data_IF_002774518879
#
_entry.id   IF_002774518879
#
_cell.length_a   1.000
_cell.length_b   1.000
_cell.length_c   1.000
_cell.angle_alpha   90.00
_cell.angle_beta   90.00
_cell.angle_gamma   90.00
#
_symmetry.space_group_name_H-M   'P 1'
#
loop_
_entity.id
_entity.type
_entity.pdbx_description
1 polymer ?
#
# COMPACT_ATOMS: atom_id res chain seq x y z
N UNK A 1 28.73 -11.97 -18.58
CA UNK A 1 28.13 -13.17 -17.93
C UNK A 1 27.91 -12.53 -16.78
N UNK A 2 26.82 -13.13 -15.87
CA UNK A 2 26.97 -12.58 -14.30
C UNK A 2 27.88 -12.49 -13.80
N UNK A 3 28.07 -11.85 -12.64
CA UNK A 3 29.64 -12.31 -11.84
C UNK A 3 29.68 -13.32 -11.05
N UNK A 4 30.79 -13.89 -10.57
CA UNK A 4 30.69 -15.53 -9.79
C UNK A 4 29.81 -15.12 -8.57
N UNK A 5 28.40 -15.70 -7.83
CA UNK A 5 27.74 -15.50 -6.78
C UNK A 5 26.81 -15.08 -7.32
N UNK A 6 26.25 -14.68 -8.28
CA UNK A 6 24.59 -14.22 -8.50
C UNK A 6 24.03 -15.71 -9.34
N UNK A 7 23.00 -15.90 -8.34
CA UNK A 7 22.10 -16.97 -8.10
C UNK A 7 21.11 -16.91 -9.51
N UNK A 8 20.87 -17.48 -10.19
CA UNK A 8 19.64 -17.84 -11.21
C UNK A 8 18.38 -16.85 -10.62
N UNK A 9 17.87 -16.12 -11.56
CA UNK A 9 16.67 -15.32 -11.57
C UNK A 9 15.66 -16.30 -11.18
N UNK A 10 14.82 -17.25 -10.46
CA UNK A 10 13.89 -17.69 -11.19
C UNK A 10 12.76 -17.08 -11.41
N UNK A 11 12.39 -15.40 -11.31
CA UNK A 11 11.43 -14.88 -12.22
C UNK A 11 12.43 -13.29 -12.25
N UNK A 12 12.29 -13.05 -13.32
CA UNK A 12 12.91 -11.16 -14.12
C UNK A 12 11.67 -10.77 -14.81
N UNK A 13 11.64 -9.34 -14.84
CA UNK A 13 10.55 -8.35 -14.78
C UNK A 13 11.57 -7.37 -15.72
N UNK A 14 11.18 -7.38 -16.95
CA UNK A 14 12.17 -6.05 -17.71
C UNK A 14 11.42 -4.83 -18.40
N UNK A 15 11.46 -3.66 -17.78
CA UNK A 15 11.43 -2.59 -18.58
C UNK A 15 9.54 -2.94 -18.09
N UNK A 16 8.95 -3.42 -17.50
CA UNK A 16 7.70 -3.94 -17.63
C UNK A 16 6.90 -2.77 -17.12
N UNK A 17 5.54 -2.65 -18.24
CA UNK A 17 5.09 -1.59 -17.63
C UNK A 17 3.21 -1.44 -18.09
N UNK A 18 2.40 -1.05 -17.26
CA UNK A 18 1.11 -1.83 -17.25
C UNK A 18 0.23 -0.46 -17.46
N UNK A 19 -1.02 -0.35 -18.14
CA UNK A 19 -1.98 0.62 -18.55
C UNK A 19 -3.35 0.24 -18.52
N UNK A 20 -4.22 0.24 -17.63
CA UNK A 20 -5.73 0.17 -17.97
C UNK A 20 -6.61 0.97 -18.42
N UNK A 21 -7.40 0.59 -19.72
CA UNK A 21 -8.35 1.14 -20.73
C UNK A 21 -9.03 1.65 -19.66
N UNK A 22 -9.41 3.23 -19.84
CA UNK A 22 -10.76 3.59 -19.04
C UNK A 22 -11.69 3.76 -19.71
N UNK A 23 -13.30 3.92 -18.91
CA UNK A 23 -13.98 4.08 -20.18
C UNK A 23 -14.29 4.76 -20.94
N UNK A 24 -13.71 5.71 -20.50
CA UNK A 24 -13.01 7.15 -21.90
C UNK A 24 -12.37 7.18 -22.39
N UNK A 25 -11.83 5.50 -22.75
CA UNK A 25 -10.44 5.10 -24.05
C UNK A 25 -9.71 5.87 -23.90
N UNK A 26 -9.02 6.55 -22.87
CA UNK A 26 -7.92 6.68 -21.95
C UNK A 26 -6.98 5.73 -21.55
N UNK A 27 -5.53 5.74 -21.96
CA UNK A 27 -4.89 4.55 -20.94
C UNK A 27 -4.85 5.41 -19.16
N UNK A 28 -5.28 4.54 -18.17
CA UNK A 28 -4.81 4.77 -16.67
C UNK A 28 -3.24 4.21 -16.97
N UNK A 29 -2.15 5.03 -16.79
CA UNK A 29 -0.89 4.53 -16.41
C UNK A 29 -0.80 3.80 -14.78
N UNK A 30 -1.01 2.41 -14.76
CA UNK A 30 -0.52 1.54 -13.13
C UNK A 30 0.78 1.81 -12.82
N UNK A 31 1.70 1.04 -14.15
CA UNK A 31 3.12 0.99 -13.68
C UNK A 31 4.09 1.75 -14.71
N UNK A 32 4.99 2.03 -14.56
CA UNK A 32 5.84 2.18 -15.50
C UNK A 32 7.66 1.89 -15.13
N UNK A 33 7.78 1.44 -16.56
CA UNK A 33 9.39 1.21 -16.17
C UNK A 33 9.61 0.14 -15.07
N UNK A 34 9.20 -0.86 -14.83
CA UNK A 34 9.44 -2.18 -13.70
C UNK A 34 10.46 -2.90 -14.23
N UNK A 35 11.87 -2.91 -14.02
CA UNK A 35 12.71 -3.74 -14.07
C UNK A 35 12.95 -4.89 -12.23
N UNK A 36 13.02 -5.99 -12.30
CA UNK A 36 12.65 -6.46 -10.57
C UNK A 36 13.65 -7.90 -11.19
N UNK A 37 13.99 -8.47 -10.46
CA UNK A 37 14.25 -10.43 -10.22
C UNK A 37 14.49 -10.83 -9.15
N UNK A 38 13.43 -11.87 -9.00
CA UNK A 38 13.64 -12.54 -7.77
C UNK A 38 14.59 -13.47 -8.14
N UNK A 39 15.74 -13.88 -7.23
CA UNK A 39 16.40 -14.97 -7.21
C UNK A 39 16.50 -16.11 -6.25
N UNK A 40 16.76 -17.43 -6.42
CA UNK A 40 16.79 -18.56 -6.19
C UNK A 40 17.69 -18.30 -4.43
N UNK A 41 16.55 -18.78 -3.51
CA UNK A 41 16.32 -19.07 -2.02
C UNK A 41 16.50 -17.51 -1.60
N UNK A 42 16.07 -16.64 -2.34
CA UNK A 42 15.32 -15.34 -1.75
C UNK A 42 14.14 -15.34 -1.50
N UNK A 43 13.67 -14.35 -0.59
CA UNK A 43 12.30 -13.32 -0.39
C UNK A 43 12.49 -12.15 -0.86
N UNK A 44 11.76 -11.61 -1.30
CA UNK A 44 12.19 -10.63 -2.38
C UNK A 44 10.82 -9.91 -1.44
N UNK A 45 10.58 -8.58 -1.16
CA UNK A 45 10.12 -7.58 -0.38
C UNK A 45 9.06 -6.78 -1.24
N UNK A 46 7.83 -6.66 -1.84
CA UNK A 46 7.49 -5.40 -2.48
C UNK A 46 6.49 -4.42 -1.54
N UNK A 47 7.32 -3.36 -0.80
CA UNK A 47 6.91 -2.38 -0.22
C UNK A 47 6.43 -1.30 -1.35
N UNK A 48 5.02 -0.54 -0.48
CA UNK A 48 4.54 0.41 -1.25
C UNK A 48 2.82 0.54 -0.67
N UNK A 49 3.06 1.84 -0.49
CA UNK A 49 1.27 2.53 -0.24
C UNK A 49 0.07 1.51 -1.16
N UNK A 50 -0.91 2.20 -0.73
CA UNK A 50 -2.47 1.55 -1.47
C UNK A 50 -2.28 2.20 -2.69
N UNK A 51 -2.53 1.53 -3.93
CA UNK A 51 -2.44 1.72 -5.34
C UNK A 51 -1.51 1.94 -5.66
N UNK A 52 -0.09 1.49 -5.27
CA UNK A 52 1.00 1.48 -5.94
C UNK A 52 1.42 0.67 -6.86
N UNK A 53 0.24 -0.33 -7.20
CA UNK A 53 0.17 -0.81 -8.59
C UNK A 53 0.94 -2.15 -7.38
N UNK A 54 1.20 -2.44 -6.76
CA UNK A 54 1.96 -4.03 -6.06
C UNK A 54 1.04 -5.03 -6.69
N UNK A 55 -0.14 -5.00 -5.93
CA UNK A 55 -1.21 -6.32 -6.91
C UNK A 55 -1.16 -6.46 -7.90
N UNK A 56 -1.24 -5.41 -9.18
CA UNK A 56 -1.26 -5.59 -10.58
C UNK A 56 0.25 -6.08 -10.78
N UNK A 57 1.88 -5.77 -9.83
CA UNK A 57 2.89 -6.48 -10.20
C UNK A 57 3.10 -7.71 -10.31
N UNK A 58 2.38 -8.21 -8.87
CA UNK A 58 2.24 -9.64 -8.72
C UNK A 58 1.19 -10.57 -9.47
N UNK A 59 0.26 -10.00 -10.36
CA UNK A 59 -0.31 -10.97 -11.40
C UNK A 59 0.40 -10.58 -12.67
N UNK A 60 0.79 -9.46 -12.61
CA UNK A 60 1.87 -9.80 -13.96
C UNK A 60 2.87 -10.70 -14.23
N UNK A 61 3.09 -10.73 -12.57
CA UNK A 61 4.48 -12.29 -12.68
C UNK A 61 3.31 -13.36 -12.19
N UNK A 62 2.86 -13.73 -11.82
CA UNK A 62 1.65 -14.29 -12.36
C UNK A 62 1.24 -15.04 -13.29
N UNK A 63 1.54 -14.17 -13.89
CA UNK A 63 1.12 -14.58 -15.30
C UNK A 63 -0.48 -14.40 -15.92
N UNK A 64 -1.19 -13.82 -14.98
CA UNK A 64 -2.48 -13.19 -15.09
C UNK A 64 -2.70 -12.08 -15.57
N UNK A 65 -2.10 -11.47 -15.78
CA UNK A 65 -2.40 -10.31 -16.43
C UNK A 65 -0.77 -10.08 -17.33
N UNK A 66 -1.34 -9.43 -18.96
CA UNK A 66 0.06 -9.38 -19.45
C UNK A 66 0.31 -8.22 -19.38
N UNK A 67 1.75 -7.51 -19.71
CA UNK A 67 1.78 -5.90 -19.20
C UNK A 67 1.60 -5.40 -20.63
N UNK A 68 1.31 -3.79 -20.38
CA UNK A 68 0.98 -3.26 -21.89
C UNK A 68 2.65 -3.13 -22.55
N UNK A 69 3.84 -3.13 -22.12
CA UNK A 69 5.39 -3.42 -22.70
C UNK A 69 6.32 -3.90 -21.61
N UNK A 70 7.18 -4.25 -22.23
CA UNK A 70 8.33 -4.83 -21.06
C UNK A 70 7.82 -6.73 -21.58
N UNK A 71 8.91 -7.35 -20.68
CA UNK A 71 8.61 -8.74 -20.52
C UNK A 71 8.82 -8.93 -19.34
N UNK A 72 8.44 -10.10 -19.26
CA UNK A 72 8.33 -11.26 -18.07
C UNK A 72 9.36 -12.51 -18.34
N UNK A 73 10.09 -13.01 -17.79
CA UNK A 73 11.29 -14.11 -17.71
C UNK A 73 11.12 -14.84 -16.62
N UNK A 74 10.39 -16.20 -16.64
CA UNK A 74 9.94 -17.40 -15.81
C UNK A 74 11.05 -18.30 -15.90
N UNK A 75 11.79 -18.82 -14.96
CA UNK A 75 13.22 -20.07 -15.40
C UNK A 75 13.43 -19.17 -16.89
N UNK A 76 14.36 -18.56 -17.26
CA UNK A 76 14.88 -18.11 -18.15
C UNK A 76 13.96 -18.12 -19.60
N UNK A 77 12.73 -18.40 -19.36
CA UNK A 77 11.86 -18.94 -20.31
C UNK A 77 10.95 -17.72 -21.08
N UNK A 78 9.86 -16.77 -21.96
CA UNK A 78 9.20 -15.90 -21.52
C UNK A 78 7.73 -16.41 -20.97
N UNK A 79 7.12 -15.07 -20.10
CA UNK A 79 5.84 -15.91 -19.37
C UNK A 79 5.02 -14.89 -20.47
N UNK A 80 4.39 -15.85 -20.85
CA UNK A 80 2.93 -15.27 -21.98
C UNK A 80 1.75 -15.50 -21.40
N UNK A 81 1.42 -16.32 -19.83
CA UNK A 81 -0.09 -16.16 -19.35
C UNK A 81 0.64 -17.42 -18.21
N UNK A 82 -0.41 -17.40 -17.36
CA UNK A 82 -0.18 -18.42 -16.15
C UNK A 82 1.07 -19.70 -16.33
N UNK A 83 1.68 -19.91 -15.48
CA UNK A 83 2.68 -21.11 -15.89
C UNK A 83 2.94 -21.89 -14.50
N UNK A 84 3.00 -23.12 -14.83
CA UNK A 84 3.03 -24.24 -13.71
C UNK A 84 4.36 -24.20 -13.00
N UNK A 85 4.13 -24.56 -12.11
CA UNK A 85 5.21 -24.17 -11.09
C UNK A 85 4.89 -22.55 -10.29
N UNK A 86 4.21 -21.98 -10.27
CA UNK A 86 3.97 -20.55 -10.06
C UNK A 86 2.91 -20.42 -8.59
N UNK A 87 3.31 -20.66 -7.43
CA UNK A 87 1.86 -20.91 -6.18
C UNK A 87 1.65 -19.49 -5.69
N UNK A 88 0.14 -18.90 -5.73
CA UNK A 88 -0.31 -17.85 -5.17
C UNK A 88 -1.04 -17.81 -4.30
N UNK A 89 -0.58 -17.14 -2.83
CA UNK A 89 -1.16 -16.80 -1.80
C UNK A 89 -2.13 -15.57 -2.00
N UNK A 90 -3.19 -15.42 -1.80
CA UNK A 90 -4.13 -13.88 -1.91
C UNK A 90 -4.38 -13.71 -0.48
N UNK A 91 -5.03 -12.05 -0.26
CA UNK A 91 -5.35 -10.99 0.71
C UNK A 91 -6.09 -11.85 0.97
N UNK A 92 -7.50 -12.39 0.28
CA UNK A 92 -8.40 -12.90 0.82
C UNK A 92 -7.86 -14.11 1.12
N UNK A 93 -8.42 -15.04 2.02
CA UNK A 93 -8.67 -16.54 2.32
C UNK A 93 -8.82 -17.39 0.93
N UNK A 94 -9.42 -16.53 0.19
CA UNK A 94 -9.88 -17.14 -1.25
C UNK A 94 -10.36 -18.60 -1.18
N UNK A 95 -10.69 -19.11 -0.11
CA UNK A 95 -11.14 -20.83 0.09
C UNK A 95 -12.68 -20.81 -0.60
N UNK A 96 -13.10 -22.02 -1.04
CA UNK A 96 -14.24 -22.21 -1.26
C UNK A 96 -15.31 -22.44 0.12
N UNK A 97 -16.09 -22.02 0.27
CA UNK A 97 -16.45 -22.22 1.85
C UNK A 97 -17.56 -23.17 1.80
N UNK A 98 -18.10 -23.70 0.44
CA UNK A 98 -18.49 -25.20 0.63
C UNK A 98 -17.84 -26.47 0.08
N UNK A 99 -16.39 -26.28 0.29
CA UNK A 99 -15.81 -27.53 0.14
C UNK A 99 -14.80 -27.63 1.43
N UNK A 100 -14.33 -28.97 1.93
CA UNK A 100 -13.39 -28.92 3.08
C UNK A 100 -11.90 -28.42 2.46
N UNK A 101 -11.30 -28.85 3.78
CA UNK A 101 -9.82 -27.96 3.92
C UNK A 101 -8.93 -28.98 2.87
N UNK A 102 -9.56 -30.53 2.33
CA UNK A 102 -8.81 -31.35 1.77
C UNK A 102 -8.85 -30.69 0.48
N UNK A 103 -10.85 -30.85 -0.10
CA UNK A 103 -10.95 -30.61 -1.60
C UNK A 103 -10.41 -28.94 -1.56
N UNK A 104 -10.51 -28.04 -0.40
CA UNK A 104 -9.64 -26.77 -0.92
C UNK A 104 -8.43 -26.82 -1.38
N UNK A 105 -7.21 -27.82 -0.98
CA UNK A 105 -6.28 -27.95 -1.12
C UNK A 105 -5.28 -28.65 -2.42
N UNK A 106 -6.78 -29.25 -2.82
CA UNK A 106 -6.49 -30.24 -3.95
C UNK A 106 -6.71 -29.73 -5.63
N UNK A 107 -7.26 -28.40 -5.06
CA UNK A 107 -7.32 -28.01 -6.34
C UNK A 107 -6.17 -27.21 -6.72
N UNK A 108 -5.47 -27.15 -5.97
CA UNK A 108 -3.77 -26.69 -6.56
C UNK A 108 -3.63 -27.73 -7.11
N UNK A 109 -3.98 -28.35 -7.33
CA UNK A 109 -3.50 -30.00 -7.95
C UNK A 109 -4.14 -30.16 -9.84
N UNK A 110 -5.58 -29.59 -10.02
CA UNK A 110 -6.36 -29.73 -10.70
C UNK A 110 -5.26 -28.89 -12.44
N UNK A 111 -4.59 -28.17 -11.91
CA UNK A 111 -3.61 -27.47 -13.13
C UNK A 111 -3.00 -28.72 -14.06
N UNK A 112 -2.02 -29.54 -12.84
CA UNK A 112 -1.27 -30.53 -13.59
C UNK A 112 -1.24 -31.65 -14.14
N UNK A 113 -2.93 -32.23 -13.07
CA UNK A 113 -3.66 -33.62 -13.66
C UNK A 113 -2.52 -34.78 -13.42
N UNK A 114 -2.35 -34.65 -12.14
CA UNK A 114 -2.10 -35.82 -10.96
C UNK A 114 -2.61 -36.92 -11.15
N UNK A 115 -2.13 -38.02 -10.72
CA UNK A 115 -3.27 -39.81 -10.54
C UNK A 115 -4.16 -39.18 -9.30
N UNK A 116 -4.61 -39.90 -9.21
CA UNK A 116 -5.53 -39.58 -7.93
C UNK A 116 -5.08 -39.91 -6.86
N UNK A 117 -4.39 -41.43 -6.77
CA UNK A 117 -3.54 -41.90 -5.35
C UNK A 117 -2.32 -40.76 -5.21
N UNK A 118 -2.00 -40.41 -6.03
CA UNK A 118 -0.30 -39.37 -6.10
C UNK A 118 -1.04 -37.84 -4.99
N UNK A 119 -2.54 -38.23 -6.05
CA UNK A 119 -3.28 -36.49 -5.68
C UNK A 119 -3.20 -36.69 -3.67
N UNK A 120 -4.06 -37.26 -3.54
CA UNK A 120 -4.22 -37.56 -2.04
C UNK A 120 -3.12 -37.48 -1.19
N UNK A 121 -1.51 -38.42 -1.65
CA UNK A 121 -1.02 -38.07 -0.83
C UNK A 121 -0.04 -36.94 -0.65
N UNK A 122 -0.24 -35.65 -1.72
CA UNK A 122 0.48 -34.96 -1.93
C UNK A 122 -0.65 -33.95 -0.93
N UNK A 123 -1.82 -33.87 -1.05
CA UNK A 123 -2.82 -33.04 -0.21
C UNK A 123 -2.36 -33.24 1.28
N UNK A 124 -2.62 -34.58 1.20
CA UNK A 124 -2.52 -34.81 3.12
C UNK A 124 -1.01 -34.43 3.47
N UNK A 125 0.31 -34.83 2.56
CA UNK A 125 1.49 -33.81 3.23
C UNK A 125 1.72 -32.16 2.84
N UNK A 126 0.85 -31.89 2.33
CA UNK A 126 0.49 -30.16 2.36
C UNK A 126 0.17 -30.16 3.72
N UNK A 127 -1.33 -30.70 4.16
CA UNK A 127 -1.83 -30.15 5.38
C UNK A 127 -1.31 -30.21 6.70
N UNK A 128 -0.19 -31.57 6.83
CA UNK A 128 1.28 -31.85 7.56
C UNK A 128 1.52 -30.89 7.61
N UNK A 129 2.50 -30.19 6.85
CA UNK A 129 3.70 -29.50 6.65
C UNK A 129 3.01 -28.14 7.05
N UNK A 130 1.96 -27.35 7.19
CA UNK A 130 1.24 -26.57 7.72
C UNK A 130 0.62 -26.99 9.37
N UNK A 131 1.01 -28.03 9.44
CA UNK A 131 0.08 -28.40 11.03
C UNK A 131 -1.32 -28.03 11.23
N UNK A 132 -1.86 -28.67 9.67
CA UNK A 132 -3.38 -28.69 10.42
C UNK A 132 -3.84 -30.29 10.46
N UNK A 133 -3.39 -31.43 10.18
CA UNK A 133 -3.66 -32.44 10.73
C UNK A 133 -4.68 -32.68 11.70
N UNK A 134 -5.64 -33.61 11.24
CA UNK A 134 -7.35 -34.45 12.34
C UNK A 134 -7.86 -33.05 11.79
N UNK A 135 -7.93 -31.52 10.70
CA UNK A 135 -8.81 -30.56 10.41
C UNK A 135 -9.07 -31.11 8.53
N UNK A 136 -8.97 -32.10 8.05
CA UNK A 136 -8.86 -32.50 6.45
C UNK A 136 -10.22 -32.34 6.37
N UNK A 137 -11.40 -32.27 7.04
CA UNK A 137 -12.85 -32.62 6.79
C UNK A 137 -13.52 -31.48 7.06
N UNK A 138 -13.00 -30.64 7.38
CA UNK A 138 -13.39 -29.67 8.20
C UNK A 138 -13.65 -28.33 7.30
N UNK A 139 -15.05 -27.19 7.16
CA UNK A 139 -15.19 -26.63 5.96
C UNK A 139 -14.81 -25.26 6.82
N UNK A 140 -14.44 -24.00 5.92
CA UNK A 140 -13.28 -23.14 6.23
C UNK A 140 -14.51 -21.87 7.28
N UNK A 141 -15.72 -21.75 7.72
CA UNK A 141 -17.06 -21.68 8.76
C UNK A 141 -16.53 -22.08 9.93
N UNK A 142 -15.66 -22.97 10.18
CA UNK A 142 -15.35 -23.96 11.24
C UNK A 142 -13.74 -23.37 11.68
N UNK A 143 -13.20 -23.07 11.05
CA UNK A 143 -11.84 -22.60 11.08
C UNK A 143 -11.36 -20.98 11.66
N UNK A 144 -10.63 -20.94 12.26
CA UNK A 144 -9.87 -19.51 12.39
C UNK A 144 -9.37 -19.18 11.49
N UNK A 145 -8.89 -17.82 11.34
CA UNK A 145 -8.34 -16.88 10.34
C UNK A 145 -7.27 -17.52 10.06
N UNK A 146 -6.14 -17.68 11.32
CA UNK A 146 -5.32 -18.03 10.81
C UNK A 146 -5.09 -19.79 10.26
N UNK A 147 -6.04 -20.34 11.19
CA UNK A 147 -6.13 -21.83 10.13
C UNK A 147 -6.48 -21.72 8.63
N UNK A 148 -7.70 -20.59 7.79
CA UNK A 148 -7.91 -20.29 6.86
C UNK A 148 -7.05 -19.91 6.07
N UNK A 149 -5.79 -19.26 6.42
CA UNK A 149 -4.81 -18.79 6.02
C UNK A 149 -3.36 -20.08 5.79
N UNK A 150 -3.50 -20.72 6.77
CA UNK A 150 -2.65 -22.22 6.28
C UNK A 150 -2.94 -23.17 5.12
N UNK A 151 -4.61 -23.32 5.33
CA UNK A 151 -5.16 -24.12 3.94
C UNK A 151 -5.14 -23.29 2.59
N UNK A 152 -4.48 -22.06 2.97
CA UNK A 152 -4.24 -20.76 1.66
C UNK A 152 -3.04 -21.15 1.25
N UNK A 153 -1.87 -21.35 2.22
CA UNK A 153 -0.67 -21.90 1.92
C UNK A 153 -0.36 -23.34 1.11
N UNK A 154 -1.13 -24.33 1.78
CA UNK A 154 -1.42 -25.66 1.71
C UNK A 154 -2.19 -25.84 0.09
N UNK A 155 -2.89 -24.91 -0.09
CA UNK A 155 -3.34 -24.88 -1.91
C UNK A 155 -2.22 -24.34 -2.47
N UNK A 156 -1.30 -23.47 -2.03
CA UNK A 156 -0.37 -22.62 -3.21
C UNK A 156 0.58 -23.66 -2.96
N UNK A 157 1.32 -24.53 -2.14
CA UNK A 157 2.30 -25.41 -2.09
C UNK A 157 2.46 -26.94 -2.58
N UNK A 158 1.00 -27.33 -2.59
CA UNK A 158 0.81 -29.03 -3.03
C UNK A 158 1.50 -29.12 -4.62
N UNK A 159 1.69 -28.04 -5.15
CA UNK A 159 1.79 -28.56 -6.47
C UNK A 159 3.55 -27.79 -7.05
N UNK A 160 4.32 -28.40 -5.53
CA UNK A 160 5.57 -27.99 -5.83
C UNK A 160 6.00 -26.79 -6.77
N UNK A 161 5.88 -25.76 -6.20
CA UNK A 161 5.75 -24.76 -7.22
C UNK A 161 7.45 -24.35 -7.08
N UNK A 162 7.89 -23.94 -7.83
CA UNK A 162 9.10 -22.79 -8.01
C UNK A 162 9.10 -21.50 -7.39
N UNK A 163 8.37 -20.95 -7.37
CA UNK A 163 8.08 -19.27 -6.98
C UNK A 163 6.98 -19.45 -6.25
N UNK A 164 6.67 -19.11 -5.18
CA UNK A 164 5.52 -18.28 -4.17
C UNK A 164 5.26 -16.62 -4.31
N UNK A 165 4.19 -16.85 -4.72
CA UNK A 165 3.99 -15.12 -4.99
C UNK A 165 2.65 -14.71 -3.13
N UNK A 166 2.61 -13.58 -2.92
CA UNK A 166 2.00 -13.63 -2.21
C UNK A 166 1.80 -11.82 -1.65
N UNK A 167 0.17 -12.03 -1.87
CA UNK A 167 -0.44 -10.47 -1.95
C UNK A 167 -1.30 -10.50 -0.53
N UNK A 168 -0.19 -9.93 0.55
CA UNK A 168 -0.66 -9.36 1.85
C UNK A 168 -1.38 -10.46 2.62
N UNK A 169 -0.17 -11.76 2.79
CA UNK A 169 -0.97 -12.57 3.30
C UNK A 169 -1.00 -12.71 4.76
N UNK A 170 -1.03 -11.51 5.32
CA UNK A 170 -0.92 -11.47 6.89
C UNK A 170 -2.36 -10.16 7.21
N UNK A 171 -2.28 -9.62 6.29
CA UNK A 171 -2.94 -8.62 6.60
C UNK A 171 -4.64 -8.62 7.15
N UNK A 172 -4.93 -9.85 7.13
CA UNK A 172 -6.76 -10.18 7.47
C UNK A 172 -6.54 -10.46 9.11
N UNK A 173 -5.38 -11.04 9.48
CA UNK A 173 -5.10 -12.05 11.01
C UNK A 173 -4.71 -10.49 12.16
N UNK A 174 -5.44 -11.23 13.27
CA UNK A 174 -5.05 -10.27 14.35
C UNK A 174 -3.02 -10.15 14.61
N UNK A 175 -2.95 -9.13 15.52
CA UNK A 175 -1.15 -9.50 15.72
C UNK A 175 -0.60 -10.58 15.78
N UNK A 176 -0.92 -10.85 16.57
CA UNK A 176 -0.71 -12.66 17.23
C UNK A 176 -0.90 -13.74 16.43
N UNK A 177 -1.61 -13.88 16.02
CA UNK A 177 -2.25 -15.20 14.81
C UNK A 177 -1.18 -14.76 13.84
N UNK A 178 -1.26 -13.52 13.55
CA UNK A 178 -0.23 -12.85 12.05
C UNK A 178 1.47 -13.16 12.66
N UNK A 179 1.92 -13.02 13.83
CA UNK A 179 3.18 -13.35 14.33
C UNK A 179 3.55 -14.92 14.22
N UNK A 180 2.84 -15.37 14.77
CA UNK A 180 2.83 -17.36 14.77
C UNK A 180 3.20 -17.64 13.42
N UNK A 181 1.96 -17.18 12.61
CA UNK A 181 2.02 -17.68 10.87
C UNK A 181 3.41 -17.53 10.35
N UNK A 182 3.85 -16.23 10.80
CA UNK A 182 5.18 -15.30 10.05
C UNK A 182 6.09 -16.51 10.40
N UNK A 183 6.53 -16.71 11.61
CA UNK A 183 7.48 -17.48 12.74
C UNK A 183 7.99 -18.49 12.00
N UNK A 184 6.68 -19.34 11.91
CA UNK A 184 6.15 -20.76 11.16
C UNK A 184 6.81 -20.81 10.00
N UNK A 185 6.43 -20.00 9.02
CA UNK A 185 6.59 -19.72 7.59
C UNK A 185 7.73 -19.60 7.48
N UNK A 186 8.56 -18.58 8.29
CA UNK A 186 10.25 -18.59 8.19
C UNK A 186 10.81 -19.65 8.73
N UNK A 187 10.26 -20.28 9.59
CA UNK A 187 11.00 -21.59 10.44
C UNK A 187 10.99 -23.04 9.29
N UNK A 188 9.86 -22.70 8.72
CA UNK A 188 9.74 -23.96 7.13
C UNK A 188 10.67 -23.98 5.93
N UNK A 189 10.65 -22.10 6.35
CA UNK A 189 11.75 -21.87 4.69
C UNK A 189 13.29 -21.68 4.72
N UNK A 190 13.38 -21.31 6.17
CA UNK A 190 15.08 -21.30 6.35
C UNK A 190 15.79 -23.41 6.73
N UNK A 191 14.60 -23.59 7.17
CA UNK A 191 14.85 -25.22 7.30
C UNK A 191 15.04 -25.90 6.17
N UNK A 192 14.21 -25.35 4.93
CA UNK A 192 14.05 -26.07 3.32
C UNK A 192 13.33 -27.28 3.56
N UNK A 193 11.85 -27.09 4.22
CA UNK A 193 11.10 -27.78 3.96
C UNK A 193 9.59 -27.41 3.41
N UNK A 194 10.00 -26.16 2.81
CA UNK A 194 8.71 -25.74 1.97
C UNK A 194 9.36 -25.91 0.44
N UNK A 195 8.42 -26.18 -0.29
CA UNK A 195 8.49 -27.14 -1.76
C UNK A 195 8.93 -25.74 -2.65
N UNK A 196 9.80 -24.93 -2.48
CA UNK A 196 9.71 -23.58 -3.31
C UNK A 196 11.10 -23.17 -3.08
N UNK A 197 11.31 -22.57 -4.58
CA UNK A 197 12.91 -22.30 -4.82
C UNK A 197 13.08 -20.20 -4.51
N UNK A 198 11.63 -19.84 -4.69
CA UNK A 198 11.97 -18.19 -4.32
C UNK A 198 10.36 -17.54 -3.68
N UNK A 199 10.45 -16.58 -3.21
CA UNK A 199 9.29 -16.15 -2.75
C UNK A 199 9.55 -14.06 -3.27
N UNK A 200 8.20 -14.07 -3.83
CA UNK A 200 7.59 -12.47 -3.75
C UNK A 200 6.41 -12.08 -2.75
N UNK A 201 6.55 -11.73 -1.85
CA UNK A 201 5.96 -10.98 -1.24
C UNK A 201 5.49 -9.91 -1.54
N UNK A 202 4.53 -9.03 -1.44
CA UNK A 202 3.85 -7.87 -0.95
C UNK A 202 3.29 -7.39 0.15
N UNK A 203 3.64 -6.28 0.82
CA UNK A 203 3.04 -5.77 2.11
C UNK A 203 2.88 -4.67 2.26
N UNK A 204 2.30 -3.69 2.81
CA UNK A 204 2.52 -2.50 3.02
C UNK A 204 2.70 -2.08 4.96
N UNK A 205 3.41 -3.21 5.24
CA UNK A 205 4.09 -2.97 6.74
C UNK A 205 5.60 -3.39 6.31
N UNK A 206 6.34 -2.24 6.55
CA UNK A 206 7.66 -2.36 6.84
C UNK A 206 8.41 -2.87 7.71
N UNK A 207 7.78 -3.31 8.83
CA UNK A 207 8.75 -3.97 9.86
C UNK A 207 8.31 -5.75 9.57
N UNK A 208 7.24 -5.83 8.81
CA UNK A 208 6.85 -7.17 7.97
C UNK A 208 7.96 -7.72 7.14
N UNK A 209 7.99 -6.49 6.70
CA UNK A 209 9.01 -6.88 5.09
C UNK A 209 10.25 -7.03 5.73
N UNK A 210 10.72 -6.02 6.72
CA UNK A 210 12.20 -6.15 7.07
C UNK A 210 12.45 -7.25 8.24
N UNK A 211 11.33 -7.43 8.56
CA UNK A 211 11.79 -8.96 9.51
C UNK A 211 11.73 -10.49 8.29
N UNK A 212 11.10 -10.49 7.25
CA UNK A 212 10.66 -11.65 6.53
C UNK A 212 11.24 -11.91 5.42
N UNK A 213 12.27 -10.62 4.45
CA UNK A 213 12.57 -10.51 3.08
C UNK A 213 14.52 -10.74 3.13
N UNK A 214 14.81 -10.62 2.14
CA UNK A 214 16.48 -10.68 2.19
C UNK A 214 16.23 -9.24 1.55
N UNK A 215 15.62 -8.97 0.96
CA UNK A 215 15.53 -7.26 0.31
C UNK A 215 14.18 -7.02 -0.40
N UNK A 216 14.28 -5.81 0.13
CA UNK A 216 12.83 -4.55 -0.35
C UNK A 216 13.10 -3.98 -1.43
N UNK A 217 11.90 -3.79 -2.06
CA UNK A 217 11.70 -2.90 -3.39
C UNK A 217 10.50 -2.23 -2.58
N UNK A 218 10.74 -0.54 -3.00
CA UNK A 218 9.74 0.08 -2.79
C UNK A 218 9.53 0.78 -3.92
N UNK A 219 8.15 0.56 -4.02
CA UNK A 219 7.30 0.97 -4.73
C UNK A 219 6.58 2.16 -4.83
N UNK A 220 6.54 3.35 -5.48
CA UNK A 220 5.89 4.29 -5.64
C UNK A 220 5.04 4.53 -6.41
N UNK A 221 3.79 5.47 -6.59
CA UNK A 221 2.95 5.41 -6.81
C UNK A 221 2.39 6.61 -8.11
N UNK A 222 1.48 6.30 -8.76
CA UNK A 222 1.14 7.01 -9.96
C UNK A 222 1.92 7.39 -11.48
N UNK A 223 2.22 6.51 -11.94
CA UNK A 223 2.54 5.37 -12.20
C UNK A 223 3.45 4.55 -10.81
N UNK A 224 3.49 3.38 -10.63
CA UNK A 224 4.17 2.37 -9.89
C UNK A 224 5.67 2.48 -10.45
N UNK A 225 6.70 2.84 -9.72
CA UNK A 225 8.53 2.89 -10.30
C UNK A 225 8.81 2.50 -8.70
N UNK A 226 9.80 1.30 -9.32
CA UNK A 226 10.58 1.42 -8.01
C UNK A 226 11.77 2.75 -7.44
N UNK A 227 11.32 3.10 -6.58
CA UNK A 227 11.65 4.18 -5.54
C UNK A 227 13.26 3.55 -5.29
N UNK A 228 13.59 2.69 -4.53
CA UNK A 228 14.62 2.31 -4.06
C UNK A 228 14.88 0.51 -3.80
N UNK A 229 15.78 0.52 -3.96
CA UNK A 229 15.70 -1.10 -3.36
C UNK A 229 17.05 -1.13 -1.94
N UNK A 230 16.20 -1.66 -1.23
CA UNK A 230 16.81 -1.99 0.16
C UNK A 230 17.41 -3.63 0.10
N UNK A 231 18.84 -3.86 0.42
CA UNK A 231 19.27 -5.10 0.59
C UNK A 231 19.01 -5.14 2.24
N UNK A 232 18.53 -6.66 2.66
CA UNK A 232 18.46 -6.68 4.64
C UNK A 232 19.78 -7.67 5.14
N UNK A 233 20.91 -7.20 5.48
CA UNK A 233 22.26 -8.20 5.64
C UNK A 233 22.34 -8.92 6.67
N UNK A 234 20.76 -9.18 7.46
CA UNK A 234 20.58 -9.51 8.97
C UNK A 234 20.42 -10.63 8.92
N UNK A 235 21.06 -11.62 9.16
CA UNK A 235 20.63 -13.65 9.43
C UNK A 235 19.26 -13.49 10.14
N UNK A 236 18.61 -14.56 9.83
CA UNK A 236 17.58 -15.37 10.75
C UNK A 236 17.97 -15.68 12.01
N UNK A 237 17.34 -16.25 13.43
CA UNK A 237 15.97 -14.84 13.36
C UNK A 237 16.34 -13.90 13.49
N UNK A 238 15.70 -13.18 13.07
CA UNK A 238 15.56 -11.71 13.27
C UNK A 238 14.88 -11.03 14.30
N UNK A 239 15.37 -9.94 15.08
CA UNK A 239 14.92 -9.31 16.24
C UNK A 239 14.32 -8.09 16.29
N UNK A 240 12.58 -8.08 16.29
CA UNK A 240 12.59 -6.54 16.10
C UNK A 240 13.35 -5.31 17.29
N UNK A 241 14.29 -5.84 18.10
CA UNK A 241 14.70 -5.12 19.38
C UNK A 241 16.11 -4.99 18.79
N UNK A 242 16.48 -4.99 17.68
CA UNK A 242 18.13 -5.53 17.19
C UNK A 242 18.03 -3.94 17.08
N UNK A 243 18.91 -3.07 17.27
CA UNK A 243 19.16 -1.41 16.98
C UNK A 243 19.32 -1.50 15.15
N UNK A 244 20.24 -2.35 14.70
CA UNK A 244 20.10 -2.38 13.07
C UNK A 244 18.86 -2.27 12.77
N UNK A 245 18.37 -3.43 13.07
CA UNK A 245 17.00 -3.82 12.14
C UNK A 245 16.09 -2.75 12.29
N UNK A 246 16.08 -1.94 13.37
CA UNK A 246 15.53 -0.59 13.41
C UNK A 246 16.25 0.29 12.80
N UNK A 247 17.58 0.91 12.85
CA UNK A 247 17.96 1.71 11.71
C UNK A 247 17.43 1.17 10.26
N UNK A 248 17.79 0.38 9.69
CA UNK A 248 17.38 0.00 8.40
C UNK A 248 15.30 0.11 8.02
N UNK A 249 14.51 -0.23 9.22
CA UNK A 249 13.44 0.35 9.51
C UNK A 249 13.23 2.01 9.26
N UNK A 250 13.96 2.27 10.09
CA UNK A 250 13.89 4.08 10.08
C UNK A 250 14.16 4.87 8.65
N UNK A 251 15.47 4.21 7.68
CA UNK A 251 15.91 4.52 6.85
C UNK A 251 14.60 4.29 5.47
N UNK A 252 14.21 3.28 5.80
CA UNK A 252 13.05 2.80 4.47
C UNK A 252 11.89 3.82 4.91
N UNK A 253 11.31 4.26 6.34
CA UNK A 253 10.65 5.34 6.35
C UNK A 253 10.80 6.60 5.89
N UNK A 254 12.23 6.73 5.96
CA UNK A 254 12.90 8.23 5.74
C UNK A 254 12.50 8.35 4.15
N UNK A 255 13.38 7.23 3.25
CA UNK A 255 13.11 7.32 2.07
C UNK A 255 11.85 7.41 1.42
N UNK A 256 10.62 6.50 1.72
CA UNK A 256 9.55 6.78 1.54
C UNK A 256 8.93 8.32 1.84
N UNK A 257 9.43 8.99 3.11
CA UNK A 257 8.74 9.96 3.28
C UNK A 257 9.41 11.47 2.64
N UNK A 258 10.79 10.80 2.65
CA UNK A 258 11.66 12.39 2.17
C UNK A 258 11.02 12.43 -0.09
N UNK A 259 10.66 11.42 -0.38
CA UNK A 259 10.11 11.87 -1.82
C UNK A 259 8.91 11.90 -1.75
N UNK A 260 8.04 12.16 -0.86
CA UNK A 260 6.32 12.40 -0.68
C UNK A 260 6.89 13.69 -0.08
N UNK A 261 7.57 14.27 0.51
CA UNK A 261 7.61 15.68 0.52
C UNK A 261 8.09 16.72 -0.61
N UNK A 262 9.01 16.11 -1.40
CA UNK A 262 9.37 16.58 -2.76
C UNK A 262 8.20 16.55 -3.54
N UNK A 263 7.52 14.97 -3.75
CA UNK A 263 6.35 15.34 -4.74
C UNK A 263 5.18 16.44 -4.25
N UNK A 264 4.87 16.16 -3.13
CA UNK A 264 3.76 17.53 -2.40
C UNK A 264 4.03 18.68 -2.49
N UNK A 265 5.37 19.26 -2.19
CA UNK A 265 5.97 20.61 -2.20
C UNK A 265 6.22 20.96 -3.61
N UNK A 266 6.56 20.50 -4.51
CA UNK A 266 6.89 21.10 -6.08
C UNK A 266 5.98 21.89 -6.84
N UNK A 267 5.76 22.88 -6.19
CA UNK A 267 5.12 23.42 -7.76
C UNK A 267 5.54 23.34 -9.12
N UNK A 268 4.62 22.27 -9.67
CA UNK A 268 4.95 21.80 -10.78
C UNK A 268 3.72 22.43 -11.86
N UNK A 269 4.56 23.67 -12.74
CA UNK A 269 3.71 24.21 -13.53
C UNK A 269 2.90 25.45 -13.32
N UNK A 270 3.36 26.27 -14.66
CA UNK A 270 3.04 27.69 -14.77
C UNK A 270 2.14 28.69 -13.61
N UNK A 271 2.29 29.92 -13.28
CA UNK A 271 1.88 30.57 -12.15
C UNK A 271 -0.21 30.30 -12.66
N UNK A 272 -0.99 30.42 -11.83
CA UNK A 272 -2.12 30.28 -11.41
C UNK A 272 -2.85 29.23 -11.72
N UNK A 273 -2.74 28.05 -11.86
CA UNK A 273 -3.23 26.63 -11.53
C UNK A 273 -2.63 26.12 -10.41
N UNK A 274 -3.32 25.25 -9.82
CA UNK A 274 -3.30 24.46 -8.45
C UNK A 274 -3.06 22.74 -9.09
N UNK A 275 -1.36 22.78 -9.39
CA UNK A 275 -1.20 21.43 -9.74
C UNK A 275 -0.75 20.20 -8.08
N UNK A 276 -0.97 20.85 -7.15
CA UNK A 276 -0.65 19.86 -5.68
C UNK A 276 -1.70 18.93 -5.15
N UNK A 277 -1.18 17.76 -5.27
CA UNK A 277 -1.50 16.45 -4.99
C UNK A 277 -2.06 16.40 -3.65
N UNK A 278 -3.12 16.23 -3.12
CA UNK A 278 -3.41 16.23 -1.78
C UNK A 278 -3.91 15.05 -1.42
N UNK A 279 -3.00 14.69 0.36
CA UNK A 279 -3.33 13.13 0.49
C UNK A 279 -4.80 12.75 0.55
N UNK A 280 -5.10 11.24 0.47
CA UNK A 280 -6.64 11.38 0.57
C UNK A 280 -7.05 10.60 1.86
N UNK A 281 -7.16 11.89 2.73
CA UNK A 281 -7.87 11.55 4.23
C UNK A 281 -8.89 12.94 4.72
N UNK A 282 -9.59 12.17 5.00
CA UNK A 282 -10.77 13.18 5.24
C UNK A 282 -10.31 14.42 6.47
N UNK A 283 -11.30 15.58 6.58
CA UNK A 283 -10.97 16.55 7.66
C UNK A 283 -11.24 15.73 9.30
N UNK A 284 -12.43 14.86 9.37
CA UNK A 284 -12.41 14.00 10.62
C UNK A 284 -11.38 13.38 10.88
N UNK A 285 -10.72 12.20 10.15
CA UNK A 285 -9.71 11.21 10.06
C UNK A 285 -8.09 12.32 10.45
N UNK A 286 -8.43 13.49 9.98
CA UNK A 286 -6.72 14.50 10.34
C UNK A 286 -7.53 15.24 11.87
N UNK A 287 -8.80 15.47 12.74
CA UNK A 287 -8.72 16.01 13.87
C UNK A 287 -8.39 14.80 14.55
N UNK A 288 -9.03 13.47 14.44
CA UNK A 288 -8.81 12.72 15.24
C UNK A 288 -7.56 12.12 15.35
N UNK A 289 -6.58 12.21 14.44
CA UNK A 289 -5.37 11.76 14.28
C UNK A 289 -4.08 13.18 15.44
N UNK A 290 -4.76 14.13 14.77
CA UNK A 290 -3.97 15.23 16.07
C UNK A 290 -4.06 15.09 17.59
N UNK A 291 -5.78 14.63 18.00
CA UNK A 291 -5.88 14.09 19.18
C UNK A 291 -5.20 13.05 19.66
N UNK A 292 -4.82 12.25 19.00
CA UNK A 292 -4.53 11.16 19.40
C UNK A 292 -2.70 10.87 19.29
N UNK A 293 -2.28 11.83 18.35
CA UNK A 293 -0.82 12.69 18.25
C UNK A 293 -0.23 13.36 19.33
N UNK A 294 -1.17 14.00 19.96
CA UNK A 294 -1.25 15.03 21.13
C UNK A 294 -1.28 13.84 22.44
N UNK A 295 -1.74 13.12 22.38
CA UNK A 295 -1.66 11.91 23.84
C UNK A 295 -0.87 10.97 23.74
N UNK A 296 0.22 10.89 22.51
CA UNK A 296 1.50 9.79 22.61
C UNK A 296 2.25 10.86 22.25
N UNK A 297 2.38 11.87 22.29
CA UNK A 297 4.06 12.91 22.20
C UNK A 297 3.87 14.31 23.23
N UNK A 298 4.98 13.95 24.11
CA UNK A 298 4.75 14.93 25.09
C UNK A 298 5.32 16.53 24.71
N UNK A 299 6.52 16.60 23.63
CA UNK A 299 7.40 17.77 22.62
C UNK A 299 6.54 17.84 21.69
N UNK A 300 5.14 17.53 21.28
CA UNK A 300 4.78 17.34 19.68
C UNK A 300 5.77 16.95 18.38
N UNK A 301 6.27 15.78 19.18
CA UNK A 301 7.44 15.54 18.38
C UNK A 301 7.60 14.23 17.98
N UNK A 302 7.11 12.89 17.22
CA UNK A 302 7.28 11.74 17.01
C UNK A 302 8.43 10.86 15.86
N UNK A 303 9.07 9.87 15.74
CA UNK A 303 9.52 9.17 14.80
C UNK A 303 7.71 8.49 14.28
N UNK A 304 7.58 7.92 13.56
CA UNK A 304 6.64 7.33 12.79
C UNK A 304 6.07 6.29 12.86
N UNK A 305 7.49 5.32 13.16
CA UNK A 305 7.36 3.70 13.74
C UNK A 305 6.91 3.67 14.89
N UNK A 306 7.54 4.46 15.81
CA UNK A 306 7.08 4.44 17.68
C UNK A 306 5.46 5.03 17.77
N UNK A 307 5.28 5.91 16.11
CA UNK A 307 3.62 6.81 17.08
C UNK A 307 2.92 5.51 16.07
N UNK A 308 3.19 4.52 15.00
CA UNK A 308 2.56 4.08 14.59
C UNK A 308 2.04 2.45 15.88
N UNK A 309 3.39 2.07 16.04
CA UNK A 309 3.10 0.91 17.10
C UNK A 309 2.38 1.46 18.23
N UNK A 310 2.64 2.75 18.77
CA UNK A 310 1.41 3.18 19.95
C UNK A 310 0.84 3.63 19.54
N UNK A 311 0.14 3.84 18.22
CA UNK A 311 -1.12 3.89 17.70
C UNK A 311 -1.96 2.41 17.34
N UNK A 312 -1.26 1.58 17.24
CA UNK A 312 -1.38 0.23 16.26
C UNK A 312 -1.87 0.43 15.21
N UNK A 313 -1.56 1.86 14.41
CA UNK A 313 -1.63 1.85 13.38
C UNK A 313 -0.67 1.41 11.98
N UNK A 314 -0.65 0.85 11.22
CA UNK A 314 0.10 0.73 10.17
C UNK A 314 0.27 2.58 9.41
N UNK A 315 1.77 2.37 9.10
CA UNK A 315 2.24 3.15 8.79
C UNK A 315 1.72 3.84 7.35
N UNK A 316 1.80 2.87 6.32
CA UNK A 316 0.65 3.20 5.14
C UNK A 316 -0.60 3.90 5.50
N UNK A 317 -1.15 3.56 6.63
CA UNK A 317 -2.39 4.37 6.89
C UNK A 317 -1.83 6.11 7.66
N UNK A 318 -0.87 5.93 8.68
CA UNK A 318 -0.61 6.78 9.23
C UNK A 318 0.07 8.05 8.13
N UNK A 319 0.92 7.42 7.10
CA UNK A 319 1.77 8.57 6.62
C UNK A 319 0.47 9.51 5.51
N UNK A 320 -0.25 9.36 5.19
CA UNK A 320 -1.23 9.95 4.78
C UNK A 320 -1.55 11.18 5.74
N UNK A 321 -2.41 10.91 7.07
CA UNK A 321 -2.61 11.66 7.94
C UNK A 321 -1.23 13.16 8.01
N UNK A 322 0.24 12.30 8.56
CA UNK A 322 1.31 13.13 8.87
C UNK A 322 1.56 14.01 7.07
N UNK A 323 1.26 13.55 6.64
CA UNK A 323 1.24 14.66 5.27
C UNK A 323 0.26 15.84 5.02
N UNK A 324 -0.83 15.16 5.28
CA UNK A 324 -2.02 16.28 5.82
C UNK A 324 -1.66 17.83 5.92
N UNK A 325 -1.25 16.77 7.38
CA UNK A 325 -0.77 18.42 8.20
C UNK A 325 0.69 18.89 8.04
N UNK A 326 1.08 17.94 6.97
CA UNK A 326 2.47 19.01 6.53
C UNK A 326 2.17 20.01 5.33
N UNK A 327 1.27 19.71 4.63
CA UNK A 327 0.27 20.42 3.27
C UNK A 327 0.13 21.82 4.17
N UNK A 328 -0.89 21.26 5.27
CA UNK A 328 -1.67 22.27 6.06
C UNK A 328 -0.28 23.12 7.07
N UNK A 329 0.79 23.06 7.04
CA UNK A 329 1.88 23.53 7.92
C UNK A 329 1.42 23.45 9.47
N UNK A 330 0.61 22.26 9.63
CA UNK A 330 0.43 21.98 11.24
C UNK A 330 1.38 21.40 11.30
N UNK A 331 2.31 20.55 10.75
CA UNK A 331 3.34 19.79 11.07
C UNK A 331 4.68 19.80 9.75
N UNK A 332 5.85 19.62 10.23
CA UNK A 332 6.79 19.29 9.93
C UNK A 332 7.33 17.62 9.56
N UNK A 333 7.41 17.27 8.23
CA UNK A 333 7.66 15.95 8.16
C UNK A 333 8.60 15.88 7.77
N UNK A 334 9.54 14.97 8.06
CA UNK A 334 11.32 15.53 7.80
C UNK A 334 12.05 13.98 8.32
N UNK A 335 12.63 13.21 7.59
CA UNK A 335 13.75 12.31 8.21
C UNK A 335 12.57 11.15 8.76
N UNK A 336 11.57 10.84 8.51
CA UNK A 336 10.80 9.80 8.96
C UNK A 336 10.06 10.11 10.58
N UNK A 337 10.52 11.37 10.90
CA UNK A 337 9.86 12.12 12.10
C UNK A 337 8.59 13.17 11.44
N UNK A 338 7.52 13.08 12.39
CA UNK A 338 6.50 14.27 12.20
C UNK A 338 6.75 15.24 13.78
N UNK A 339 6.92 16.19 13.61
CA UNK A 339 6.84 17.45 14.75
C UNK A 339 6.15 18.51 14.27
N UNK A 340 5.01 18.58 15.64
CA UNK A 340 3.97 20.13 14.81
C UNK A 340 4.71 21.31 15.16
N UNK A 341 4.25 22.11 14.29
CA UNK A 341 4.93 24.07 13.91
C UNK A 341 4.02 24.49 15.09
N UNK A 342 4.24 25.86 15.70
CA UNK A 342 3.72 26.28 16.54
C UNK A 342 1.97 26.70 16.30
N UNK A 343 1.61 26.57 15.00
CA UNK A 343 0.29 26.66 14.69
C UNK A 343 -0.17 25.36 14.76
N UNK A 344 0.45 23.90 14.55
CA UNK A 344 -0.40 22.85 14.95
C UNK A 344 -0.31 22.78 16.42
N UNK A 345 0.48 23.30 17.19
CA UNK A 345 0.54 23.08 18.97
C UNK A 345 -1.00 23.78 18.92
N UNK A 346 -1.37 25.23 18.73
CA UNK A 346 -2.20 25.86 18.94
C UNK A 346 -3.72 24.81 18.02
N UNK A 347 -3.59 24.58 16.96
CA UNK A 347 -4.33 23.79 16.12
C UNK A 347 -5.07 22.26 17.69
N UNK A 348 -3.72 21.60 17.86
CA UNK A 348 -4.20 20.60 18.85
C UNK A 348 -5.00 20.64 20.21
N UNK A 349 -4.35 22.14 20.69
CA UNK A 349 -5.06 22.81 21.93
C UNK A 349 -6.73 23.33 21.98
N UNK A 350 -6.45 23.21 21.12
CA UNK A 350 -8.14 24.87 20.51
C UNK A 350 -9.20 24.09 20.68
N UNK A 351 -10.13 24.44 20.94
CA UNK A 351 -11.69 24.24 20.84
C UNK A 351 -12.06 23.77 19.10
N UNK A 352 -13.51 23.33 19.57
CA UNK A 352 -13.67 23.15 17.80
C UNK A 352 -14.21 24.53 16.81
N UNK A 353 -14.11 25.52 17.77
CA UNK A 353 -13.91 26.63 16.84
C UNK A 353 -13.10 27.46 16.53
N UNK A 354 -11.48 27.38 17.44
CA UNK A 354 -10.47 27.57 16.95
C UNK A 354 -9.95 26.88 15.87
N UNK A 355 -10.24 25.19 16.13
CA UNK A 355 -9.59 24.46 15.12
C UNK A 355 -10.25 24.61 13.80
N UNK A 356 -11.31 25.12 13.59
CA UNK A 356 -11.87 25.42 12.28
C UNK A 356 -11.72 26.21 12.07
N UNK A 357 -11.52 27.57 13.01
CA UNK A 357 -10.68 28.55 12.24
C UNK A 357 -8.87 28.61 11.75
N UNK A 358 -8.45 28.16 12.54
CA UNK A 358 -7.04 27.98 12.20
C UNK A 358 -6.97 26.84 10.51
N UNK A 359 -7.50 25.80 10.85
CA UNK A 359 -7.62 24.64 9.30
C UNK A 359 -8.22 25.55 8.66
N UNK A 360 -9.13 26.49 8.17
CA UNK A 360 -9.64 27.56 7.12
C UNK A 360 -8.72 28.28 6.85
N UNK A 361 -8.03 29.14 8.00
CA UNK A 361 -6.72 30.08 7.36
C UNK A 361 -5.70 29.08 6.82
N UNK A 362 -5.28 27.87 7.55
CA UNK A 362 -4.39 27.30 6.83
C UNK A 362 -4.63 26.31 5.45
N UNK A 363 -6.06 25.96 5.42
CA UNK A 363 -6.35 25.64 3.86
C UNK A 363 -5.99 26.49 2.76
N UNK A 364 -6.51 27.73 3.51
CA UNK A 364 -6.87 28.97 1.97
C UNK A 364 -5.35 29.50 1.83
N UNK A 365 -4.23 29.61 2.66
CA UNK A 365 -2.80 29.53 2.49
C UNK A 365 -1.84 28.61 2.02
N UNK A 366 -2.20 27.62 2.61
CA UNK A 366 -1.61 26.44 1.71
C UNK A 366 -1.69 25.43 0.71
N UNK A 367 -3.25 25.60 0.54
CA UNK A 367 -3.50 24.85 -0.07
C UNK A 367 -4.11 25.21 -1.76
N UNK A 368 -3.36 25.20 -2.33
CA UNK A 368 -3.35 25.72 -3.75
C UNK A 368 -4.79 25.89 -4.47
N UNK A 369 -5.60 24.64 -4.45
CA UNK A 369 -6.89 24.32 -4.85
C UNK A 369 -7.71 25.21 -4.15
N UNK A 370 -7.63 25.00 -2.81
CA UNK A 370 -9.01 25.17 -2.10
C UNK A 370 -9.11 27.28 -2.44
N UNK A 371 -8.02 27.86 -2.15
CA UNK A 371 -7.86 29.09 -2.27
C UNK A 371 -8.25 29.45 -4.14
N UNK A 372 -7.98 28.47 -5.03
CA UNK A 372 -8.47 28.52 -6.69
C UNK A 372 -9.79 28.63 -6.64
N UNK A 373 -10.30 27.57 -5.40
CA UNK A 373 -12.04 27.12 -5.77
C UNK A 373 -12.18 29.02 -5.08
N UNK A 374 -11.90 29.25 -3.75
CA UNK A 374 -12.46 30.13 -3.05
C UNK A 374 -12.38 31.15 -4.06
N UNK A 375 -11.65 31.69 -4.52
CA UNK A 375 -11.33 32.61 -5.57
C UNK A 375 -12.29 32.95 -6.60
N UNK A 376 -12.23 31.84 -7.12
CA UNK A 376 -12.93 31.93 -8.40
C UNK A 376 -15.12 32.25 -7.69
N UNK A 377 -15.18 31.69 -7.11
CA UNK A 377 -16.43 31.73 -6.37
C UNK A 377 -16.86 33.37 -5.79
N UNK A 378 -15.86 34.14 -5.24
CA UNK A 378 -15.63 35.38 -4.92
C UNK A 378 -15.59 36.28 -6.42
N UNK A 379 -15.20 35.79 -7.39
CA UNK A 379 -15.66 36.90 -8.70
C UNK A 379 -16.62 36.23 -9.30
N UNK A 380 -17.34 35.42 -9.04
CA UNK A 380 -18.33 35.26 -9.59
C UNK A 380 -19.84 35.91 -8.93
N UNK A 381 -20.38 36.52 -9.77
CA UNK A 381 -21.44 37.29 -9.32
C UNK A 381 -22.57 36.03 -8.67
N UNK A 382 -22.51 35.01 -8.87
CA UNK A 382 -23.47 33.93 -8.63
C UNK A 382 -22.92 33.08 -7.57
N UNK A 383 -21.76 33.41 -6.82
CA UNK A 383 -21.06 32.84 -5.71
C UNK A 383 -21.09 31.33 -6.33
N UNK A 384 -21.19 30.64 -7.22
CA UNK A 384 -21.05 29.26 -7.59
C UNK A 384 -20.80 29.20 -8.87
N UNK A 385 -19.85 27.71 -9.05
CA UNK A 385 -18.73 26.99 -10.25
C UNK A 385 -19.34 26.02 -10.07
N UNK A 386 -19.37 25.09 -11.69
CA UNK A 386 -19.64 23.73 -11.63
C UNK A 386 -18.30 23.61 -11.31
N UNK A 387 -18.04 22.01 -10.74
CA UNK A 387 -17.54 21.18 -10.83
C UNK A 387 -16.56 20.85 -11.44
N UNK A 388 -17.17 20.27 -12.95
CA UNK A 388 -15.75 20.22 -13.74
C UNK A 388 -15.29 21.22 -14.56
N UNK A 389 -15.59 22.70 -13.93
CA UNK A 389 -14.16 23.23 -14.22
C UNK A 389 -13.00 23.16 -13.47
N UNK A 390 -13.36 22.79 -12.32
CA UNK A 390 -11.75 22.51 -11.64
C UNK A 390 -11.31 21.23 -11.94
N UNK A 391 -12.05 20.42 -12.26
CA UNK A 391 -11.97 18.54 -12.59
C UNK A 391 -10.69 18.81 -14.02
N UNK A 392 -11.53 19.66 -14.85
CA UNK A 392 -10.80 20.14 -16.06
C UNK A 392 -9.40 20.91 -15.81
N UNK A 393 -9.20 21.84 -15.18
CA UNK A 393 -8.02 22.30 -14.46
C UNK A 393 -6.94 21.66 -14.45
N UNK A 394 -7.69 20.62 -13.15
CA UNK A 394 -6.52 19.37 -12.71
C UNK A 394 -6.35 18.46 -13.90
N UNK A 395 -7.20 18.00 -14.30
CA UNK A 395 -6.68 16.99 -15.68
C UNK A 395 -5.86 17.47 -16.73
N UNK A 396 -5.48 18.70 -16.54
CA UNK A 396 -4.25 19.50 -17.34
C UNK A 396 -3.20 18.75 -17.01
N UNK A 397 -2.84 18.77 -15.57
CA UNK A 397 -1.64 18.16 -15.31
C UNK A 397 -1.44 16.96 -14.43
N UNK A 398 -2.89 16.69 -13.67
CA UNK A 398 -2.85 15.00 -13.30
C UNK A 398 -3.73 14.18 -13.89
N UNK A 399 -3.32 13.14 -13.38
CA UNK A 399 -4.34 12.38 -14.23
C UNK A 399 -5.44 11.91 -13.44
N UNK A 400 -6.71 11.63 -13.99
CA UNK A 400 -7.69 11.65 -13.61
C UNK A 400 -8.23 11.01 -12.08
N UNK A 401 -7.65 9.94 -11.48
CA UNK A 401 -7.50 9.21 -10.31
C UNK A 401 -6.82 10.38 -9.44
N UNK A 402 -5.39 10.88 -9.83
CA UNK A 402 -5.14 12.02 -9.10
C UNK A 402 -6.24 13.24 -8.98
N UNK A 403 -6.30 13.74 -10.09
CA UNK A 403 -7.53 15.11 -10.05
C UNK A 403 -8.89 14.79 -9.27
N UNK A 404 -9.78 13.91 -9.42
CA UNK A 404 -10.50 13.19 -8.60
C UNK A 404 -10.01 13.33 -7.17
N UNK A 405 -9.49 12.50 -7.02
CA UNK A 405 -8.82 12.40 -5.53
C UNK A 405 -8.67 13.85 -4.66
N UNK A 406 -7.71 14.53 -5.76
CA UNK A 406 -7.81 15.98 -5.29
C UNK A 406 -8.57 17.06 -5.21
N UNK A 407 -9.96 16.69 -5.79
CA UNK A 407 -10.71 17.34 -5.92
C UNK A 407 -11.89 17.08 -4.61
N UNK A 408 -12.01 15.95 -4.40
CA UNK A 408 -12.62 15.44 -3.37
C UNK A 408 -12.16 15.42 -2.21
N UNK A 409 -10.44 15.72 -2.14
CA UNK A 409 -10.45 15.87 -0.40
C UNK A 409 -10.30 17.57 -0.44
N UNK A 410 -10.28 18.39 -1.20
CA UNK A 410 -10.61 19.71 -1.25
C UNK A 410 -11.82 20.07 -1.28
N UNK A 411 -13.01 19.22 -1.49
CA UNK A 411 -14.65 19.34 -0.86
C UNK A 411 -14.40 19.32 0.23
N UNK A 412 -14.30 18.05 0.69
CA UNK A 412 -14.56 17.53 2.37
C UNK A 412 -13.52 18.84 3.04
N UNK A 413 -12.82 18.65 2.87
CA UNK A 413 -11.56 20.02 3.94
C UNK A 413 -12.69 21.66 3.45
N UNK A 414 -12.78 21.84 2.24
CA UNK A 414 -13.12 23.04 2.43
C UNK A 414 -14.59 23.24 3.02
N UNK A 415 -15.64 22.07 2.90
CA UNK A 415 -17.07 21.92 4.00
C UNK A 415 -16.67 22.16 5.28
N UNK A 416 -15.26 21.48 5.83
CA UNK A 416 -14.83 20.98 7.24
C UNK A 416 -14.65 22.76 7.50
N UNK A 417 -13.97 23.68 6.41
CA UNK A 417 -13.16 24.80 7.01
C UNK A 417 -14.65 25.65 6.88
N UNK A 418 -15.46 25.37 6.62
CA UNK A 418 -16.69 26.13 6.10
C UNK A 418 -15.87 27.74 4.85
N UNK A 419 -15.25 27.17 3.65
CA UNK A 419 -14.66 28.20 3.21
C UNK A 419 -15.40 27.93 1.25
N UNK A 420 -15.75 26.73 1.21
CA UNK A 420 -17.33 26.74 0.45
C UNK A 420 -17.85 25.43 0.34
N UNK A 421 -19.65 25.73 0.18
CA UNK A 421 -19.79 24.22 0.12
C UNK A 421 -20.51 23.59 -1.43
N UNK A 422 -20.70 22.23 -1.04
CA UNK A 422 -20.61 21.44 -2.03
C UNK A 422 -21.59 20.86 -2.50
N UNK A 423 -22.85 21.01 -3.58
CA UNK A 423 -23.76 20.28 -3.80
C UNK A 423 -23.22 18.74 -4.74
N UNK A 424 -23.56 17.35 -4.06
CA UNK A 424 -23.02 16.60 -5.08
C UNK A 424 -24.35 16.47 -6.31
N UNK A 425 -25.34 16.09 -5.91
CA UNK A 425 -26.59 16.11 -7.15
C UNK A 425 -26.07 17.28 -8.22
N UNK A 426 -26.46 18.67 -7.75
CA UNK A 426 -25.66 19.37 -9.31
C UNK A 426 -24.40 19.09 -9.17
N UNK A 427 -23.62 19.32 -8.97
CA UNK A 427 -22.05 19.09 -9.11
C UNK A 427 -22.03 20.58 -8.91
N UNK A 428 -22.31 21.75 -8.10
CA UNK A 428 -22.01 22.71 -8.10
C UNK A 428 -21.52 22.88 -6.47
N UNK A 429 -20.44 24.11 -6.86
CA UNK A 429 -19.52 24.88 -5.63
C UNK A 429 -20.88 26.23 -5.96
N UNK A 430 -21.07 25.92 -4.30
CA UNK A 430 -21.37 27.59 -3.05
C UNK A 430 -20.66 28.08 -2.55
N UNK A 431 -20.05 29.26 -2.66
CA UNK A 431 -19.50 29.81 -1.66
C UNK A 431 -20.15 29.70 -0.35
N UNK A 432 -19.16 29.61 1.38
CA UNK A 432 -19.40 29.19 2.45
C UNK A 432 -19.36 30.29 2.68
N UNK A 433 -20.72 30.04 3.67
CA UNK A 433 -21.22 31.39 4.91
C UNK A 433 -20.34 31.29 5.91
N UNK A 434 -19.18 32.56 5.86
CA UNK A 434 -18.51 32.96 6.66
C UNK A 434 -18.93 33.40 7.64
N UNK A 435 -18.33 33.14 9.09
CA UNK A 435 -19.11 33.41 10.43
C UNK A 435 -18.80 34.37 10.57
N UNK A 436 -19.78 35.38 10.44
CA UNK A 436 -20.07 37.30 10.84
C UNK A 436 -21.06 37.00 10.92
N UNK A 437 -22.30 35.93 12.34
CA UNK A 437 -22.62 36.85 12.69
C UNK A 437 -22.77 36.77 14.33
N UNK A 438 -22.01 38.23 14.47
CA UNK A 438 -22.56 38.89 16.24
C UNK A 438 -23.07 39.05 16.35
#
# INVERSE_FOLDING_TARGET
>A
MPAPGERAPVIALRGVSMSFAKPSGEPLPVLADIDLAVREGEILGLLGRSGSGKSTLLRIAAGLVKPTSGRVEYRGAPLDGPAAGIGVVFQTFALYPWLTVEENVELGLDAIRVPPDDAHARVTSAIELIGLDGFESAYPRELSGGMRQRVGFARALVGDPALLLMDEPFSALDVLTADTLRTDFLDLWHARQLPIDAVLMVTHNIEEAVLMCDRILVLGAHPGRILAEVPIPLAYPRNRLDPELQHIVDGIYAALTSRLGDALAAPNGKPGVPAQRLPNVSSHRLDSFVDAFVAHTRDGCAELPRLASALAMPVGDLLPLAVALHVLEFAELRDGALRLTAAGRVYAQGDAGERKRLFREHLEHFVALAAHIRQVLDERAGHQAPRERFELELLDRLNPLDAANTLRVAIDWGRFAGLYDYDDDARVFRRGEGGARG
#
